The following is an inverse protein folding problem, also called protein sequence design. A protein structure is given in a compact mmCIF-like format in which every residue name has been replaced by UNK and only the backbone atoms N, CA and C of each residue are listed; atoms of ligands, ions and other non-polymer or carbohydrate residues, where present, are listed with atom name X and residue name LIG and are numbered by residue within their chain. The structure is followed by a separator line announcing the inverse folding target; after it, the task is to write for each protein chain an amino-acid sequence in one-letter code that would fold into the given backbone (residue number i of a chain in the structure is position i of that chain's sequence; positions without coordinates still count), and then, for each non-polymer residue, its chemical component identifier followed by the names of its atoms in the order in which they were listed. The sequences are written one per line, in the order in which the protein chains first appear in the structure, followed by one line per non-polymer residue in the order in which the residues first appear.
data_IF_970263709167
#
_entry.id   IF_970263709167
#
_cell.length_a   1.000
_cell.length_b   1.000
_cell.length_c   1.000
_cell.angle_alpha   90.00
_cell.angle_beta   90.00
_cell.angle_gamma   90.00
#
_symmetry.space_group_name_H-M   'P 1'
#
loop_
_entity.id
_entity.type
_entity.pdbx_description
1 polymer ?
#
# COMPACT_ATOMS: atom_id res chain seq x y z
N UNK A 1 -14.22 -4.87 -4.73
CA UNK A 1 -15.50 -4.00 -4.88
C UNK A 1 -16.33 -4.12 -6.27
N UNK A 2 -17.32 -3.70 -6.28
CA UNK A 2 -18.36 -3.63 -7.49
C UNK A 2 -17.58 -2.88 -8.86
N UNK A 3 -18.18 -2.87 -9.77
CA UNK A 3 -17.98 -2.17 -11.03
C UNK A 3 -18.65 -0.69 -10.61
N UNK A 4 -19.71 -0.35 -9.64
CA UNK A 4 -20.04 1.12 -9.46
C UNK A 4 -19.42 1.48 -8.53
N UNK A 5 -18.75 0.46 -7.63
CA UNK A 5 -17.53 0.90 -6.40
C UNK A 5 -16.32 1.90 -7.22
N UNK A 6 -15.85 1.22 -8.13
CA UNK A 6 -14.56 1.33 -8.87
C UNK A 6 -15.30 2.99 -9.48
N UNK A 7 -16.44 3.11 -10.70
CA UNK A 7 -16.66 3.95 -11.07
C UNK A 7 -16.66 5.36 -10.65
N UNK A 8 -17.60 5.11 -9.45
CA UNK A 8 -17.78 6.19 -8.77
C UNK A 8 -17.01 6.41 -7.88
N UNK A 9 -15.59 5.69 -6.85
CA UNK A 9 -14.41 6.11 -5.93
C UNK A 9 -13.63 6.20 -6.72
N UNK A 10 -12.58 5.88 -7.67
CA UNK A 10 -11.39 5.31 -8.08
C UNK A 10 -11.37 6.02 -9.83
N UNK A 11 -12.60 6.28 -10.06
CA UNK A 11 -12.55 7.79 -11.60
C UNK A 11 -12.18 8.78 -10.90
N UNK A 12 -12.75 9.24 -10.09
CA UNK A 12 -12.88 10.75 -9.49
C UNK A 12 -11.54 11.17 -8.96
N UNK A 13 -10.62 11.65 -10.01
CA UNK A 13 -9.61 12.40 -8.88
C UNK A 13 -10.35 13.40 -7.68
N UNK A 14 -10.08 14.06 -6.90
CA UNK A 14 -10.20 15.05 -6.18
C UNK A 14 -11.92 15.72 -5.66
N UNK A 15 -12.45 14.32 -5.45
CA UNK A 15 -14.01 15.02 -4.78
C UNK A 15 -13.56 15.23 -3.42
N UNK A 16 -14.30 16.32 -3.14
CA UNK A 16 -14.33 17.09 -1.97
C UNK A 16 -15.62 16.14 -0.92
N UNK A 17 -14.90 15.45 0.12
CA UNK A 17 -15.66 14.56 0.90
C UNK A 17 -16.08 15.19 2.07
N UNK A 18 -16.33 16.58 2.31
CA UNK A 18 -16.82 17.41 3.25
C UNK A 18 -18.18 17.49 3.04
N UNK A 19 -19.17 17.13 2.52
CA UNK A 19 -20.48 16.65 1.58
C UNK A 19 -20.96 15.50 2.28
N UNK A 20 -20.17 14.51 2.88
CA UNK A 20 -20.76 13.02 2.94
C UNK A 20 -20.69 12.92 4.59
N UNK A 21 -22.25 12.79 5.14
CA UNK A 21 -22.18 12.55 6.23
C UNK A 21 -22.33 11.24 7.19
N UNK A 22 -21.65 10.27 6.42
CA UNK A 22 -21.07 8.57 6.92
C UNK A 22 -20.06 9.13 7.99
N UNK A 23 -20.48 8.65 9.26
CA UNK A 23 -19.71 8.31 10.56
C UNK A 23 -18.65 7.47 9.79
N UNK A 24 -17.26 7.42 9.91
CA UNK A 24 -16.18 6.81 9.31
C UNK A 24 -16.04 6.07 11.05
N UNK A 25 -15.98 4.61 11.18
CA UNK A 25 -15.17 3.98 11.20
C UNK A 25 -13.60 3.84 11.03
N UNK A 26 -13.31 3.84 12.25
CA UNK A 26 -11.59 3.88 12.73
C UNK A 26 -10.73 3.04 11.64
N UNK A 27 -11.19 2.10 10.96
CA UNK A 27 -10.43 1.18 10.60
C UNK A 27 -10.16 1.25 8.80
N UNK A 28 -10.65 2.59 8.70
CA UNK A 28 -10.43 3.70 7.03
C UNK A 28 -9.17 4.44 7.28
N UNK A 29 -8.18 3.91 7.31
CA UNK A 29 -6.79 4.56 7.00
C UNK A 29 -6.43 5.04 5.43
N UNK A 30 -7.91 6.11 5.08
CA UNK A 30 -7.07 6.52 3.57
C UNK A 30 -7.70 7.65 3.49
N UNK A 31 -7.44 8.85 4.31
CA UNK A 31 -8.38 10.23 5.15
C UNK A 31 -8.55 11.26 3.65
N UNK A 32 -8.09 11.10 2.81
CA UNK A 32 -7.70 12.14 1.46
C UNK A 32 -7.77 11.75 0.14
N UNK A 33 -7.99 10.44 -0.14
CA UNK A 33 -7.43 9.88 -1.78
C UNK A 33 -6.45 10.11 -2.41
N UNK A 34 -5.30 10.51 -0.84
CA UNK A 34 -3.80 10.28 -1.72
C UNK A 34 -3.30 9.11 -1.95
N UNK A 35 -3.65 8.05 -1.73
CA UNK A 35 -3.29 7.07 -2.54
C UNK A 35 -3.38 6.84 -3.78
N UNK A 36 -4.23 7.28 -4.00
CA UNK A 36 -4.78 7.19 -5.78
C UNK A 36 -3.95 8.31 -6.80
N UNK A 37 -3.88 9.28 -6.00
CA UNK A 37 -2.70 10.42 -6.02
C UNK A 37 -1.08 9.94 -6.19
N UNK A 38 -0.59 8.79 -5.14
CA UNK A 38 0.40 8.50 -4.80
C UNK A 38 0.49 7.31 -6.30
N UNK A 39 -0.56 6.60 -6.70
CA UNK A 39 -0.57 5.59 -7.48
C UNK A 39 -0.33 6.32 -9.11
N UNK A 40 -0.47 7.35 -9.75
CA UNK A 40 -0.54 7.99 -11.04
C UNK A 40 0.87 8.67 -10.79
N UNK A 41 1.22 9.19 -9.31
CA UNK A 41 3.01 9.81 -9.09
C UNK A 41 3.91 8.88 -9.01
N UNK A 42 3.52 7.72 -9.19
CA UNK A 42 4.85 6.25 -9.37
C UNK A 42 4.60 5.78 -10.79
N UNK A 43 3.57 5.84 -11.03
CA UNK A 43 3.43 5.30 -13.12
C UNK A 43 2.61 6.06 -13.31
N UNK A 44 2.66 5.86 -14.82
CA UNK A 44 1.76 6.87 -15.79
C UNK A 44 0.90 5.97 -16.53
N UNK A 45 1.26 4.62 -15.88
CA UNK A 45 0.53 3.24 -16.34
C UNK A 45 0.23 2.40 -15.00
N UNK A 46 -1.60 2.24 -14.87
CA UNK A 46 -1.83 0.98 -13.97
C UNK A 46 -2.97 0.66 -13.71
N UNK A 47 -3.11 -0.91 -13.32
CA UNK A 47 -4.20 -1.59 -13.33
C UNK A 47 -4.52 -1.64 -12.13
N UNK A 48 -5.94 -2.08 -12.25
CA UNK A 48 -6.79 -2.33 -10.96
C UNK A 48 -7.42 -3.49 -10.87
N UNK A 49 -7.45 -4.22 -10.26
CA UNK A 49 -7.47 -5.58 -10.71
C UNK A 49 -8.26 -6.21 -9.27
N UNK A 50 -10.20 -6.37 -9.40
CA UNK A 50 -10.75 -6.91 -8.22
C UNK A 50 -11.59 -8.02 -8.55
N UNK A 51 -11.37 -8.83 -7.30
CA UNK A 51 -11.80 -9.80 -7.48
C UNK A 51 -12.52 -9.92 -5.76
N UNK A 52 -14.03 -10.43 -6.17
CA UNK A 52 -15.16 -10.89 -4.93
C UNK A 52 -16.51 -11.57 -5.68
N UNK A 53 -16.32 -12.75 -4.66
CA UNK A 53 -17.55 -13.97 -5.16
C UNK A 53 -17.55 -14.12 -6.58
N UNK A 54 -16.31 -15.18 -6.91
CA UNK A 54 -15.94 -15.56 -8.37
C UNK A 54 -15.74 -14.47 -9.28
N UNK A 55 -16.30 -13.07 -9.14
CA UNK A 55 -16.22 -12.52 -10.03
C UNK A 55 -15.21 -11.56 -10.09
N UNK A 56 -14.13 -11.49 -11.13
CA UNK A 56 -12.94 -10.78 -11.47
C UNK A 56 -13.46 -9.27 -12.40
N UNK A 57 -12.72 -8.12 -12.15
CA UNK A 57 -13.17 -7.10 -13.08
C UNK A 57 -11.68 -6.70 -13.08
N UNK A 58 -11.18 -5.92 -14.22
CA UNK A 58 -9.54 -5.05 -14.66
C UNK A 58 -9.91 -4.01 -15.24
N UNK A 59 -9.21 -2.92 -14.74
CA UNK A 59 -9.46 -1.56 -15.11
C UNK A 59 -7.55 -1.21 -15.22
N UNK A 60 -7.41 -0.25 -16.18
CA UNK A 60 -6.14 0.76 -16.61
C UNK A 60 -6.52 1.87 -16.80
N UNK A 61 -5.48 2.78 -16.31
CA UNK A 61 -5.60 4.04 -16.15
C UNK A 61 -3.74 4.10 -17.01
N UNK A 62 -4.26 4.78 -18.71
CA UNK A 62 -2.48 4.72 -18.77
C UNK A 62 -2.50 6.53 -19.71
N UNK A 63 -1.68 7.54 -18.80
CA UNK A 63 -1.48 8.63 -19.28
C UNK A 63 0.20 8.34 -20.01
N UNK A 64 0.94 7.37 -20.26
CA UNK A 64 1.88 7.35 -21.34
C UNK A 64 1.89 8.79 -22.36
N UNK A 65 1.12 8.81 -23.10
CA UNK A 65 0.63 9.88 -24.25
C UNK A 65 -0.58 10.70 -24.26
N UNK A 66 -0.79 10.88 -22.72
CA UNK A 66 -1.98 12.04 -22.53
C UNK A 66 -1.23 13.36 -22.48
N UNK A 67 -1.94 14.51 -23.11
CA UNK A 67 -1.79 16.13 -23.42
C UNK A 67 -1.86 15.96 -21.88
N UNK A 68 -1.53 17.48 -21.55
CA UNK A 68 -1.74 18.45 -20.13
C UNK A 68 -3.40 18.76 -20.22
N UNK A 69 -4.17 18.66 -21.33
CA UNK A 69 -5.42 18.93 -21.54
C UNK A 69 -6.51 17.59 -21.40
N UNK A 70 -5.62 16.38 -21.39
CA UNK A 70 -6.80 14.89 -21.29
C UNK A 70 -7.11 14.59 -19.94
N UNK A 71 -8.55 14.66 -20.02
CA UNK A 71 -9.08 14.38 -18.69
C UNK A 71 -8.75 12.51 -18.35
N UNK A 72 -7.66 11.56 -17.84
CA UNK A 72 -7.55 10.59 -17.09
C UNK A 72 -8.55 9.86 -16.93
N UNK A 73 -8.62 8.71 -18.20
CA UNK A 73 -9.63 7.46 -17.70
C UNK A 73 -9.54 6.56 -17.15
N UNK A 74 -10.54 5.91 -16.31
CA UNK A 74 -10.50 4.12 -16.41
C UNK A 74 -11.29 3.55 -17.02
N UNK A 75 -10.37 3.20 -18.08
CA UNK A 75 -11.06 1.92 -18.50
C UNK A 75 -10.87 0.56 -18.32
N UNK A 76 -11.81 -0.33 -18.39
CA UNK A 76 -12.30 -1.66 -18.54
C UNK A 76 -11.16 -2.32 -19.35
N UNK A 77 -10.63 -3.44 -18.76
CA UNK A 77 -9.85 -4.17 -19.86
C UNK A 77 -9.88 -5.79 -19.41
N UNK A 78 -9.48 -6.65 -20.23
CA UNK A 78 -9.20 -7.88 -19.86
C UNK A 78 -8.46 -8.06 -19.30
N UNK A 79 -8.48 -9.57 -18.07
CA UNK A 79 -7.52 -9.74 -17.08
C UNK A 79 -5.81 -10.09 -17.67
N UNK A 80 -6.37 -11.11 -18.38
CA UNK A 80 -5.30 -11.72 -19.55
C UNK A 80 -4.28 -10.30 -19.94
N UNK A 81 -4.79 -9.09 -20.17
CA UNK A 81 -4.47 -8.17 -20.30
C UNK A 81 -2.88 -6.95 -19.24
N UNK A 82 -3.67 -7.69 -18.18
CA UNK A 82 -3.36 -7.01 -16.94
C UNK A 82 -1.70 -7.67 -16.94
N UNK A 83 -1.32 -9.37 -17.05
CA UNK A 83 -0.22 -10.10 -17.02
C UNK A 83 0.31 -9.88 -15.79
N UNK A 84 -0.80 -10.52 -14.89
CA UNK A 84 -0.56 -11.20 -13.50
C UNK A 84 1.16 -11.99 -13.32
N UNK A 85 2.23 -11.17 -12.63
CA UNK A 85 3.62 -12.35 -12.38
C UNK A 85 3.28 -13.19 -11.49
N UNK A 86 2.73 -13.20 -10.50
CA UNK A 86 2.15 -13.93 -9.59
C UNK A 86 0.84 -14.84 -9.56
N UNK A 87 0.22 -14.73 -10.76
CA UNK A 87 -1.33 -15.24 -11.12
C UNK A 87 -1.69 -16.18 -9.91
N UNK A 88 -0.55 -18.19 -9.80
CA UNK A 88 -0.90 -18.40 -8.81
C UNK A 88 -1.35 -18.04 -7.36
N UNK A 89 -0.65 -16.96 -6.58
CA UNK A 89 -1.03 -16.42 -5.35
C UNK A 89 -2.42 -15.90 -5.62
N UNK A 90 -2.43 -14.72 -6.74
CA UNK A 90 -4.02 -14.46 -6.88
C UNK A 90 -5.16 -15.24 -6.99
N UNK A 91 -5.00 -16.50 -7.74
CA UNK A 91 -5.88 -17.48 -7.49
C UNK A 91 -6.59 -18.31 -6.57
N UNK A 92 -5.39 -17.86 -5.28
CA UNK A 92 -5.37 -18.47 -4.20
C UNK A 92 -6.58 -17.75 -3.20
N UNK A 93 -6.36 -16.73 -3.37
CA UNK A 93 -7.58 -15.51 -2.88
C UNK A 93 -8.83 -15.77 -2.99
N UNK A 94 -10.39 -16.10 -2.69
CA UNK A 94 -11.18 -16.05 -3.11
C UNK A 94 -12.00 -14.40 -3.47
N UNK A 95 -11.27 -13.61 -2.89
CA UNK A 95 -11.50 -11.86 -2.57
C UNK A 95 -9.94 -11.21 -2.51
N UNK A 96 -9.94 -10.07 -3.29
CA UNK A 96 -9.19 -9.17 -3.43
C UNK A 96 -9.11 -8.04 -4.33
N UNK A 97 -7.97 -7.27 -4.22
CA UNK A 97 -7.91 -6.09 -5.27
C UNK A 97 -6.37 -5.90 -5.11
N UNK A 98 -6.19 -6.43 -6.64
CA UNK A 98 -4.60 -5.99 -6.84
C UNK A 98 -4.31 -4.52 -7.89
N UNK A 99 -2.97 -4.06 -7.36
CA UNK A 99 -2.94 -2.62 -7.79
C UNK A 99 -1.71 -2.82 -8.61
N UNK A 100 -1.42 -3.15 -10.00
CA UNK A 100 0.02 -3.35 -10.90
C UNK A 100 0.36 -1.94 -11.08
N UNK A 101 1.55 -1.32 -10.69
CA UNK A 101 1.94 -0.04 -11.56
C UNK A 101 2.94 -0.58 -12.82
N UNK A 102 2.87 0.02 -13.46
CA UNK A 102 4.24 -0.38 -14.98
C UNK A 102 5.31 0.66 -15.05
N UNK A 103 6.64 0.48 -15.24
CA UNK A 103 7.45 1.29 -15.29
C UNK A 103 7.76 2.42 -14.24
N UNK A 104 7.52 1.81 -13.17
CA UNK A 104 7.70 2.78 -11.86
C UNK A 104 9.56 3.25 -11.98
N UNK A 105 9.38 4.60 -11.84
CA UNK A 105 10.96 5.12 -11.48
C UNK A 105 11.45 4.21 -10.41
N UNK A 106 12.26 3.19 -10.23
CA UNK A 106 13.15 3.03 -9.12
C UNK A 106 14.67 3.78 -8.83
N UNK A 107 14.40 4.42 -9.54
CA UNK A 107 15.99 5.29 -9.44
C UNK A 107 16.55 5.92 -8.25
N UNK A 108 17.57 5.29 -7.58
CA UNK A 108 17.66 5.56 -6.27
C UNK A 108 17.30 4.44 -4.94
N UNK A 109 16.64 3.38 -5.26
CA UNK A 109 16.22 2.16 -4.74
C UNK A 109 17.29 0.93 -5.40
N UNK A 110 18.49 1.26 -4.46
CA UNK A 110 19.53 0.06 -4.90
C UNK A 110 19.15 -1.30 -3.75
N UNK A 111 20.01 -2.09 -4.32
CA UNK A 111 19.51 -3.76 -2.99
C UNK A 111 19.39 -3.56 -1.81
N UNK A 112 20.32 -2.94 -1.53
CA UNK A 112 19.64 -2.56 0.11
C UNK A 112 18.83 -1.75 0.50
N UNK A 113 18.13 -0.77 -0.29
CA UNK A 113 16.99 -0.54 0.14
C UNK A 113 15.57 -1.58 0.49
N UNK A 114 15.66 -2.39 -1.12
CA UNK A 114 14.45 -3.23 -0.74
C UNK A 114 14.56 -4.32 0.57
N UNK A 115 15.89 -4.32 1.13
CA UNK A 115 15.74 -5.30 2.39
C UNK A 115 15.33 -4.28 3.87
N UNK A 116 15.92 -3.02 3.56
CA UNK A 116 14.82 -2.21 4.17
C UNK A 116 13.65 -1.46 4.19
N UNK A 117 13.30 -1.95 3.19
CA UNK A 117 11.60 -1.76 3.13
C UNK A 117 10.40 -2.15 3.91
N UNK A 118 10.98 -3.63 4.39
CA UNK A 118 10.29 -4.60 5.57
C UNK A 118 10.30 -3.52 6.80
N UNK A 119 11.70 -3.11 7.05
CA UNK A 119 11.63 -2.07 8.26
C UNK A 119 11.08 -1.25 8.09
N UNK A 120 10.80 -0.51 6.98
CA UNK A 120 10.32 1.10 7.11
C UNK A 120 8.86 0.91 7.05
N UNK A 121 8.18 -0.19 6.46
CA UNK A 121 6.60 -0.66 6.62
C UNK A 121 6.67 -1.03 8.65
N UNK A 122 7.22 -1.57 9.01
CA UNK A 122 7.38 -2.31 10.19
C UNK A 122 7.30 -0.68 11.08
N UNK A 123 8.16 0.26 10.72
CA UNK A 123 7.89 1.50 11.28
C UNK A 123 6.76 2.81 10.73
N UNK A 124 5.76 2.70 9.88
CA UNK A 124 4.94 2.92 9.70
C UNK A 124 3.83 2.50 10.06
N UNK A 125 3.53 1.51 10.66
CA UNK A 125 2.37 1.02 10.67
C UNK A 125 2.46 -0.12 12.42
N UNK A 126 1.50 0.43 12.51
CA UNK A 126 1.55 -0.61 14.22
C UNK A 126 0.56 -2.05 13.86
N UNK A 127 1.66 -2.69 13.39
CA UNK A 127 1.41 -3.94 13.03
C UNK A 127 0.73 -4.66 13.47
N UNK A 128 0.71 -4.34 15.21
CA UNK A 128 -0.53 -5.29 16.33
C UNK A 128 -1.47 -5.28 16.00
N UNK A 129 -1.89 -3.97 15.74
CA UNK A 129 -3.43 -3.08 15.74
C UNK A 129 -4.17 -2.57 14.52
N UNK A 130 -3.07 -3.41 13.26
CA UNK A 130 -3.90 -3.27 11.76
C UNK A 130 -4.88 -4.51 11.72
N UNK A 131 -5.00 -5.23 12.48
CA UNK A 131 -5.64 -6.40 11.91
C UNK A 131 -5.71 -7.62 11.00
N UNK A 132 -4.37 -7.27 9.98
CA UNK A 132 -3.99 -7.19 8.84
C UNK A 132 -2.60 -8.03 9.20
N UNK A 133 -2.75 -8.91 7.98
CA UNK A 133 -0.65 -9.03 7.66
C UNK A 133 -0.41 -8.31 6.69
N UNK A 134 0.55 -7.84 6.74
CA UNK A 134 1.98 -7.76 6.00
C UNK A 134 2.94 -8.46 5.11
N UNK A 135 2.72 -8.47 4.04
CA UNK A 135 4.22 -9.55 3.61
C UNK A 135 4.85 -8.55 2.01
N UNK A 136 6.12 -9.10 1.74
CA UNK A 136 6.88 -8.33 1.00
C UNK A 136 7.45 -9.40 0.17
N UNK A 137 7.82 -9.32 -1.18
CA UNK A 137 8.57 -10.17 -2.01
C UNK A 137 9.19 -9.17 -2.86
N UNK A 138 10.32 -9.43 -3.50
CA UNK A 138 11.18 -8.69 -4.41
C UNK A 138 11.90 -9.36 -5.51
N UNK A 139 11.90 -9.23 -6.43
CA UNK A 139 12.87 -9.62 -7.33
C UNK A 139 13.72 -8.66 -8.21
N UNK A 140 15.20 -9.20 -8.17
CA UNK A 140 15.72 -8.50 -9.13
C UNK A 140 16.37 -8.76 -10.28
N UNK A 141 15.94 -10.59 -10.33
CA UNK A 141 16.72 -11.16 -11.45
C UNK A 141 15.71 -11.76 -11.94
N UNK A 142 15.19 -12.00 -13.11
CA UNK A 142 14.38 -12.93 -14.25
C UNK A 142 13.98 -14.48 -13.82
N UNK A 143 15.20 -14.92 -13.14
CA UNK A 143 15.06 -16.48 -12.61
C UNK A 143 14.61 -16.81 -11.48
N UNK A 144 14.89 -15.18 -10.52
CA UNK A 144 14.98 -15.43 -9.18
C UNK A 144 13.04 -16.02 -8.47
N UNK A 145 13.45 -17.06 -7.56
CA UNK A 145 11.90 -17.17 -7.07
C UNK A 145 11.44 -16.41 -6.38
N UNK A 146 9.94 -15.79 -6.03
CA UNK A 146 9.19 -15.09 -5.44
C UNK A 146 8.80 -15.61 -4.11
N UNK A 147 9.46 -14.92 -2.95
CA UNK A 147 9.18 -15.58 -1.77
C UNK A 147 8.28 -14.00 -1.04
N UNK A 148 7.57 -14.32 -0.40
CA UNK A 148 6.87 -13.46 0.27
C UNK A 148 7.38 -13.67 1.85
N UNK A 149 7.26 -12.77 2.65
CA UNK A 149 7.68 -12.75 4.41
C UNK A 149 7.21 -11.72 4.59
N UNK A 150 6.39 -11.91 6.04
CA UNK A 150 6.21 -11.46 6.88
C UNK A 150 6.89 -9.95 7.25
N UNK A 151 6.55 -8.74 7.02
CA UNK A 151 6.97 -7.30 7.91
C UNK A 151 7.01 -7.69 9.33
N UNK A 152 7.66 -7.68 9.96
CA UNK A 152 7.77 -7.78 11.92
C UNK A 152 8.93 -6.31 12.04
N UNK A 153 8.51 -5.59 13.25
CA UNK A 153 9.50 -4.95 13.73
C UNK A 153 10.54 -5.85 14.40
N UNK A 154 11.97 -5.38 14.33
CA UNK A 154 13.11 -5.50 15.04
C UNK A 154 13.59 -4.29 15.40
N UNK A 155 13.57 -4.64 17.44
CA UNK A 155 14.07 -3.59 17.40
C UNK A 155 15.62 -3.85 17.92
N UNK A 156 16.34 -3.07 17.15
CA UNK A 156 17.85 -3.55 17.14
C UNK A 156 18.61 -3.03 18.36
N UNK A 157 17.64 -2.65 19.30
CA UNK A 157 18.44 -2.45 21.07
C UNK A 157 17.81 -2.74 21.35
N UNK A 158 17.75 -3.61 22.77
CA UNK A 158 17.42 -3.88 23.37
C UNK A 158 16.44 -2.60 24.95
N UNK A 159 17.51 -1.58 24.39
CA UNK A 159 18.00 -0.96 25.47
C UNK A 159 16.68 0.56 25.50
N UNK A 160 15.59 0.12 24.90
CA UNK A 160 14.47 0.90 25.04
C UNK A 160 13.15 0.17 25.85
N UNK A 161 13.22 0.60 27.52
CA UNK A 161 12.21 0.06 28.16
C UNK A 161 11.36 1.19 28.61
N UNK A 162 10.44 0.75 28.18
CA UNK A 162 9.22 2.29 28.25
C UNK A 162 9.29 3.16 29.99
N UNK A 163 8.47 4.18 29.88
CA UNK A 163 8.76 5.01 30.41
C UNK A 163 6.70 5.22 30.58
N UNK A 164 5.66 5.00 32.17
CA UNK A 164 4.71 5.47 31.74
C UNK A 164 4.62 6.69 33.18
N UNK A 165 4.40 7.75 33.08
CA UNK A 165 4.21 8.34 33.98
C UNK A 165 2.58 8.98 33.77
N UNK A 166 1.73 8.56 35.08
CA UNK A 166 0.26 9.14 35.36
C UNK A 166 0.44 9.90 36.09
N UNK A 167 0.99 10.69 36.82
CA UNK A 167 1.22 11.79 37.61
C UNK A 167 1.54 13.13 37.62
N UNK A 168 0.83 14.17 37.60
CA UNK A 168 1.39 15.90 37.41
C UNK A 168 2.44 15.81 38.48
N UNK A 169 3.72 15.82 37.86
CA UNK A 169 5.23 16.48 38.57
C UNK A 169 5.92 15.89 37.75
N UNK A 170 7.41 16.64 37.58
CA UNK A 170 8.65 16.06 37.31
C UNK A 170 9.31 15.60 37.79
N UNK A 171 9.33 14.18 37.61
CA UNK A 171 10.85 13.01 38.11
C UNK A 171 12.00 13.33 37.70
N UNK A 172 12.80 14.18 38.21
CA UNK A 172 14.31 14.17 37.87
C UNK A 172 14.89 12.73 37.85
N UNK A 173 15.63 11.71 37.29
CA UNK A 173 16.00 10.24 37.04
C UNK A 173 17.10 10.74 37.13
N UNK A 174 18.69 10.84 37.79
CA UNK A 174 19.98 10.72 37.24
C UNK A 174 20.04 9.12 36.68
N UNK A 175 20.62 9.59 35.77
CA UNK A 175 20.99 7.95 34.76
C UNK A 175 22.27 7.14 35.81
N UNK A 176 21.75 5.87 36.23
CA UNK A 176 22.69 5.42 37.14
C UNK A 176 23.70 4.40 36.11
N UNK A 177 24.66 5.49 35.18
CA UNK A 177 25.67 4.77 35.54
C UNK A 177 27.15 5.13 36.21
N UNK A 178 27.13 3.73 36.93
CA UNK A 178 28.33 3.65 37.97
C UNK A 178 27.94 1.56 37.86
N UNK A 179 29.10 1.20 37.05
CA UNK A 179 29.87 -0.03 37.47
C UNK A 179 29.81 -0.89 36.31
#
# INVERSE_FOLDING_TARGET
MSYEDLSTKYSLIGRNRRISNEEFSEKTKGRKGIGKLATLFLSKKYYIVSKKGGIETAWMLDSTNASDSDIPELIRVDINDVSIENKSVWESFESGTLIKSVGVNLSGFAEGKLDSLKMNLANYYLLNNIGAVIEVAYKTKAKQKIEFSKVSKVIGFKNLYAFFQTSEGIVENKLLNAS
#
